data_IF_255668637743
#
_entry.id   IF_255668637743
#
_cell.length_a   1.000
_cell.length_b   1.000
_cell.length_c   1.000
_cell.angle_alpha   90.00
_cell.angle_beta   90.00
_cell.angle_gamma   90.00
#
_symmetry.space_group_name_H-M   'P 1'
#
loop_
_entity.id
_entity.type
_entity.pdbx_description
1 polymer ?
#
# COMPACT_ATOMS: atom_id res chain seq x y z
N UNK A 1 19.18 32.33 27.18
CA UNK A 1 18.04 32.32 28.15
C UNK A 1 16.98 32.36 27.59
N UNK A 2 16.59 31.59 26.65
CA UNK A 2 15.29 31.78 26.16
C UNK A 2 15.14 30.04 25.55
N UNK A 3 14.71 28.75 26.35
CA UNK A 3 14.29 27.89 26.08
C UNK A 3 12.53 27.77 25.49
N UNK A 4 12.23 27.74 23.94
CA UNK A 4 11.15 28.13 23.91
C UNK A 4 10.26 26.38 24.18
N UNK A 5 9.23 26.72 24.72
CA UNK A 5 8.58 25.71 25.07
C UNK A 5 7.67 25.36 23.83
N UNK A 6 8.08 23.74 23.35
CA UNK A 6 7.34 23.24 22.26
C UNK A 6 6.23 22.65 22.97
N UNK A 7 5.34 23.49 21.87
CA UNK A 7 3.78 23.11 21.92
C UNK A 7 2.90 21.85 22.52
N UNK A 8 2.85 21.24 23.60
CA UNK A 8 1.88 20.91 24.47
C UNK A 8 0.52 20.20 23.39
N UNK A 9 0.13 21.41 22.35
CA UNK A 9 -0.92 20.91 21.97
C UNK A 9 -0.78 20.09 20.51
N UNK A 10 0.76 19.94 19.87
CA UNK A 10 0.74 18.99 18.30
C UNK A 10 0.49 17.40 19.28
N UNK A 11 1.43 17.25 20.36
CA UNK A 11 1.44 16.03 21.17
C UNK A 11 -0.22 15.15 20.90
N UNK A 12 -1.09 15.94 21.10
CA UNK A 12 -2.30 15.64 22.06
C UNK A 12 -3.04 15.43 20.55
N UNK A 13 -2.86 16.15 19.41
CA UNK A 13 -3.60 16.05 18.06
C UNK A 13 -2.81 14.96 17.89
N UNK A 14 -1.76 14.08 18.04
CA UNK A 14 -1.49 12.89 17.22
C UNK A 14 -1.65 11.78 17.88
N UNK A 15 -2.14 12.02 19.05
CA UNK A 15 -2.55 11.05 20.16
C UNK A 15 -3.91 10.74 19.35
N UNK A 16 -5.01 11.53 19.43
CA UNK A 16 -6.34 11.31 18.96
C UNK A 16 -6.49 10.26 17.95
N UNK A 17 -5.51 10.03 16.96
CA UNK A 17 -5.43 9.14 15.47
C UNK A 17 -4.77 7.82 15.97
N UNK A 18 -4.42 7.49 17.10
CA UNK A 18 -3.49 6.40 17.66
C UNK A 18 -5.03 5.15 18.42
N UNK A 19 -6.38 5.22 18.52
CA UNK A 19 -7.13 4.62 18.84
C UNK A 19 -6.66 2.73 19.34
N UNK A 20 -6.53 2.16 20.10
CA UNK A 20 -5.95 1.05 20.45
C UNK A 20 -6.70 -0.14 19.15
N UNK A 21 -6.06 -0.44 19.03
CA UNK A 21 -5.82 -2.48 17.81
C UNK A 21 -6.75 -2.90 18.09
N UNK A 22 -8.37 -2.59 17.69
CA UNK A 22 -9.12 -3.91 17.93
C UNK A 22 -9.09 -4.92 16.68
N UNK A 23 -8.64 -6.17 16.77
CA UNK A 23 -8.66 -6.74 15.87
C UNK A 23 -10.36 -7.20 15.26
N UNK A 24 -10.90 -6.99 14.45
CA UNK A 24 -11.75 -7.09 13.88
C UNK A 24 -12.20 -8.26 13.08
N UNK A 25 -13.53 -8.78 13.23
CA UNK A 25 -13.66 -9.97 12.44
C UNK A 25 -13.94 -9.36 10.76
N UNK A 26 -12.87 -9.69 9.80
CA UNK A 26 -12.89 -9.48 8.87
C UNK A 26 -11.42 -8.94 8.18
N UNK A 27 -10.46 -8.82 8.90
CA UNK A 27 -8.99 -8.22 8.78
C UNK A 27 -8.41 -8.85 7.80
N UNK A 28 -8.01 -8.09 6.47
CA UNK A 28 -7.35 -8.46 5.17
C UNK A 28 -6.09 -9.42 5.95
N UNK A 29 -5.97 -10.58 6.21
CA UNK A 29 -4.19 -10.98 6.05
C UNK A 29 -3.19 -10.50 5.46
N UNK A 30 -1.94 -10.35 5.98
CA UNK A 30 -0.88 -10.08 5.48
C UNK A 30 -0.37 -11.28 4.34
N UNK A 31 -0.87 -11.12 3.23
CA UNK A 31 -0.31 -12.21 1.89
C UNK A 31 -0.12 -11.49 1.29
N UNK A 32 0.33 -12.32 0.24
CA UNK A 32 0.58 -11.62 -1.37
C UNK A 32 -0.21 -11.94 -2.10
N UNK A 33 -0.75 -10.96 -3.46
CA UNK A 33 -2.30 -10.79 -4.08
C UNK A 33 -1.69 -10.66 -5.29
N UNK A 34 -2.46 -11.09 -5.88
CA UNK A 34 -2.52 -10.49 -7.24
C UNK A 34 -3.79 -10.11 -7.80
N UNK A 35 -3.93 -8.17 -8.64
CA UNK A 35 -5.38 -7.92 -8.41
C UNK A 35 -5.14 -7.54 -9.92
N UNK A 36 -6.58 -7.87 -11.02
CA UNK A 36 -6.94 -7.70 -12.25
C UNK A 36 -6.36 -6.37 -12.55
N UNK A 37 -5.60 -6.92 -14.26
CA UNK A 37 -5.02 -5.84 -14.65
C UNK A 37 -6.25 -4.59 -15.65
N UNK A 38 -7.15 -5.32 -15.83
CA UNK A 38 -8.69 -4.36 -16.09
C UNK A 38 -8.76 -3.65 -14.83
N UNK A 39 -9.06 -3.53 -13.93
CA UNK A 39 -9.55 -2.63 -12.69
C UNK A 39 -7.80 -2.19 -12.30
N UNK A 40 -6.52 -2.53 -12.23
CA UNK A 40 -5.82 -1.57 -12.30
C UNK A 40 -5.45 -0.29 -13.63
N UNK A 41 -5.38 -0.87 -14.49
CA UNK A 41 -5.88 -0.37 -16.13
C UNK A 41 -6.59 0.65 -15.78
N UNK A 42 -7.93 0.84 -15.19
CA UNK A 42 -9.05 1.46 -15.23
C UNK A 42 -8.80 2.58 -14.30
N UNK A 43 -7.74 2.26 -12.78
CA UNK A 43 -8.14 3.19 -11.78
C UNK A 43 -6.42 3.88 -12.41
N UNK A 44 -5.97 3.96 -13.66
CA UNK A 44 -4.76 4.20 -13.99
C UNK A 44 -4.97 5.68 -14.46
N UNK A 45 -6.19 5.25 -15.19
CA UNK A 45 -6.81 6.51 -16.18
C UNK A 45 -7.26 7.93 -15.04
N UNK A 46 -7.20 7.57 -13.89
CA UNK A 46 -7.54 8.69 -13.02
C UNK A 46 -6.31 8.86 -11.90
N UNK A 47 -5.38 8.18 -11.81
CA UNK A 47 -4.42 8.49 -10.82
C UNK A 47 -3.07 8.12 -11.53
N UNK A 48 -2.40 8.73 -12.33
CA UNK A 48 -0.55 7.97 -13.33
C UNK A 48 -0.02 7.70 -12.05
N UNK A 49 -0.18 7.82 -10.95
CA UNK A 49 0.87 7.14 -9.88
C UNK A 49 0.57 5.89 -9.66
N UNK A 50 -0.41 5.18 -9.75
CA UNK A 50 -1.00 4.02 -9.87
C UNK A 50 0.16 3.04 -10.51
N UNK A 51 1.07 1.81 -9.93
CA UNK A 51 2.32 1.30 -10.71
C UNK A 51 1.49 0.01 -11.58
N UNK A 52 1.66 0.09 -13.02
CA UNK A 52 1.18 -0.97 -13.87
C UNK A 52 2.02 -2.32 -13.23
N UNK A 53 0.73 -3.16 -13.82
CA UNK A 53 0.94 -4.64 -13.55
C UNK A 53 2.42 -5.05 -14.66
N UNK A 54 2.06 -4.51 -15.31
CA UNK A 54 2.58 -5.02 -16.51
C UNK A 54 4.15 -4.19 -16.77
N UNK A 55 5.03 -3.37 -16.01
CA UNK A 55 5.94 -2.77 -16.68
C UNK A 55 7.17 -3.63 -16.99
N UNK A 56 7.13 -3.31 -18.15
CA UNK A 56 8.29 -3.95 -19.55
C UNK A 56 8.92 -5.46 -19.28
N UNK A 57 9.49 -6.10 -19.70
CA UNK A 57 9.79 -7.16 -19.92
C UNK A 57 9.66 -8.24 -18.66
N UNK A 58 9.05 -7.71 -17.43
CA UNK A 58 8.47 -8.59 -16.23
C UNK A 58 8.00 -9.83 -16.76
N UNK A 59 8.53 -10.95 -16.33
CA UNK A 59 8.34 -12.50 -16.21
C UNK A 59 6.96 -12.51 -15.64
N UNK A 60 7.02 -11.98 -14.30
CA UNK A 60 5.91 -12.04 -13.36
C UNK A 60 4.50 -11.13 -13.19
N UNK A 61 3.43 -10.74 -12.86
CA UNK A 61 2.56 -10.17 -12.75
C UNK A 61 3.18 -9.30 -11.21
N UNK A 62 2.78 -8.00 -11.24
CA UNK A 62 3.09 -6.80 -9.78
C UNK A 62 1.82 -7.98 -8.62
N UNK A 63 3.53 -8.03 -8.23
CA UNK A 63 2.32 -8.25 -6.34
C UNK A 63 2.17 -7.58 -5.31
N UNK A 64 1.00 -7.49 -4.71
CA UNK A 64 0.62 -6.89 -3.61
C UNK A 64 0.38 -6.97 -2.28
N UNK A 65 0.71 -6.43 -1.58
CA UNK A 65 0.43 -7.07 0.22
C UNK A 65 -1.23 -6.15 0.17
N UNK A 66 -1.87 -7.33 0.72
CA UNK A 66 -3.28 -6.79 1.59
C UNK A 66 -3.48 -6.13 2.92
N UNK A 67 -3.61 -4.88 2.94
CA UNK A 67 -4.17 -4.43 4.49
C UNK A 67 -5.37 -4.07 4.48
N UNK A 68 -5.87 -4.08 5.61
CA UNK A 68 -7.41 -3.31 6.06
C UNK A 68 -6.71 -1.89 6.82
N UNK A 69 -7.73 -1.27 5.78
CA UNK A 69 -8.06 0.66 6.70
C UNK A 69 -9.14 0.86 7.29
N UNK A 70 -9.03 1.44 8.33
CA UNK A 70 -10.33 1.72 9.52
C UNK A 70 -11.16 2.12 8.61
N UNK A 71 -11.49 2.45 7.02
CA UNK A 71 -12.81 2.46 6.89
C UNK A 71 -13.45 1.13 6.36
N UNK A 72 -14.94 1.06 7.01
CA UNK A 72 -15.32 -0.07 6.87
C UNK A 72 -15.89 -0.70 5.00
N UNK A 73 -15.30 0.04 4.19
CA UNK A 73 -15.80 -0.41 3.17
C UNK A 73 -14.70 -0.50 1.78
N UNK A 74 -13.46 -0.27 2.21
CA UNK A 74 -12.76 -0.32 1.11
C UNK A 74 -10.87 -1.31 1.86
N UNK A 75 -10.91 -2.13 1.06
CA UNK A 75 -9.50 -2.68 1.27
C UNK A 75 -8.24 -2.41 0.37
N UNK A 76 -7.12 -1.63 1.20
CA UNK A 76 -6.06 -1.00 -0.07
C UNK A 76 -4.94 -2.20 0.24
N UNK A 77 -4.35 -2.38 -0.54
CA UNK A 77 -3.37 -2.99 -1.21
C UNK A 77 -2.28 -1.95 -1.48
N UNK A 78 -0.75 -2.85 -1.33
CA UNK A 78 0.13 -1.87 -1.49
C UNK A 78 1.22 -3.00 -2.35
N UNK A 79 1.38 -2.09 -3.17
CA UNK A 79 2.24 -2.50 -4.83
C UNK A 79 3.50 -3.12 -3.94
N UNK A 80 4.46 -4.04 -4.48
CA UNK A 80 5.62 -4.96 -4.35
C UNK A 80 6.45 -4.12 -5.47
N UNK A 81 7.91 -3.49 -5.52
CA UNK A 81 8.55 -3.24 -6.84
C UNK A 81 9.79 -4.14 -6.56
N UNK A 82 10.25 -4.46 -7.59
CA UNK A 82 11.69 -5.25 -7.30
C UNK A 82 12.80 -4.27 -6.77
N UNK A 83 13.84 -4.64 -6.06
CA UNK A 83 15.14 -3.86 -5.61
C UNK A 83 15.79 -3.44 -6.98
N UNK A 84 15.73 -2.31 -6.98
CA UNK A 84 17.17 -1.62 -7.80
C UNK A 84 17.93 -0.65 -7.44
N UNK A 85 19.31 -1.98 -7.34
CA UNK A 85 20.46 -1.32 -5.91
C UNK A 85 20.73 0.39 -6.45
N UNK A 86 20.66 0.63 -8.04
CA UNK A 86 21.11 2.01 -8.20
C UNK A 86 20.21 3.27 -7.57
N UNK A 87 19.17 2.56 -7.46
CA UNK A 87 17.84 3.38 -6.96
C UNK A 87 17.46 3.28 -5.19
N UNK A 88 17.87 3.03 -5.00
CA UNK A 88 17.52 2.06 -3.89
C UNK A 88 19.13 1.64 -2.36
N UNK A 89 19.93 1.49 -3.03
CA UNK A 89 21.34 1.53 -1.75
C UNK A 89 21.23 2.60 -0.98
N UNK A 90 21.31 3.98 -1.50
CA UNK A 90 21.61 5.43 -0.98
C UNK A 90 20.08 5.76 -0.18
N UNK A 91 18.64 5.18 -0.25
CA UNK A 91 17.34 5.54 -0.11
C UNK A 91 17.17 5.11 1.07
N UNK A 92 16.89 6.45 2.47
CA UNK A 92 16.67 5.56 3.52
C UNK A 92 15.05 5.16 3.57
N UNK A 93 14.89 4.49 4.23
CA UNK A 93 13.48 3.87 4.50
C UNK A 93 12.69 5.18 5.34
N UNK A 94 11.30 5.32 5.11
CA UNK A 94 10.41 6.50 5.52
C UNK A 94 9.06 5.35 5.54
N UNK A 95 8.26 6.26 6.30
CA UNK A 95 6.78 5.61 6.47
C UNK A 95 6.20 5.53 5.29
N UNK A 96 6.28 5.87 4.03
CA UNK A 96 5.67 6.13 2.34
C UNK A 96 6.49 5.02 1.77
N UNK A 97 7.97 4.12 2.22
CA UNK A 97 8.74 3.36 1.87
C UNK A 97 8.86 2.44 2.38
N UNK A 98 8.93 0.99 2.27
CA UNK A 98 9.91 0.11 2.83
C UNK A 98 10.70 -0.83 1.93
N UNK A 99 11.96 -1.27 2.78
CA UNK A 99 13.11 -1.87 2.09
C UNK A 99 12.52 -3.75 2.17
N UNK A 100 12.28 -4.29 1.61
CA UNK A 100 12.36 -5.55 1.95
C UNK A 100 13.66 -6.68 1.79
N UNK A 101 14.79 -6.39 2.54
CA UNK A 101 15.96 -6.75 2.38
C UNK A 101 16.25 -6.23 0.91
N UNK A 102 17.22 -6.70 -0.22
CA UNK A 102 17.69 -6.63 -1.30
C UNK A 102 16.76 -7.41 -2.16
N UNK A 103 15.37 -7.71 -1.93
CA UNK A 103 14.41 -7.99 -2.45
C UNK A 103 13.70 -7.30 -3.46
N UNK A 104 12.94 -6.60 -2.82
CA UNK A 104 11.80 -5.70 -3.01
C UNK A 104 11.65 -4.61 -2.44
N UNK A 105 10.86 -3.57 -2.84
CA UNK A 105 10.37 -2.23 -1.97
C UNK A 105 8.91 -2.36 -2.01
N UNK A 106 8.11 -2.21 -0.66
CA UNK A 106 6.96 -1.80 -0.59
C UNK A 106 6.27 -0.64 -1.23
N UNK A 107 5.55 -0.06 -1.20
CA UNK A 107 5.42 1.29 -1.61
C UNK A 107 4.22 1.54 -1.18
N UNK A 108 4.18 2.20 0.31
CA UNK A 108 2.36 2.51 0.85
C UNK A 108 2.16 3.42 0.04
N UNK A 109 2.95 4.65 -0.20
CA UNK A 109 2.54 6.00 -1.09
C UNK A 109 1.71 5.38 -1.94
N UNK A 110 1.67 4.36 -2.93
CA UNK A 110 1.11 3.86 -3.90
C UNK A 110 -0.39 2.79 -3.60
N UNK A 111 -0.27 2.66 -2.18
CA UNK A 111 -1.40 2.01 -2.10
C UNK A 111 -2.65 2.24 -2.98
N UNK A 112 -3.21 1.36 -3.04
CA UNK A 112 -4.95 1.16 -3.63
C UNK A 112 -5.92 0.96 -3.23
N UNK A 113 -7.43 1.19 -3.51
CA UNK A 113 -8.29 0.30 -2.48
C UNK A 113 -8.61 -0.52 -3.52
N UNK A 114 -8.98 -1.55 -3.11
CA UNK A 114 -9.53 -2.90 -4.24
C UNK A 114 -10.62 -3.80 -4.01
N UNK A 115 -11.59 -3.70 -4.94
CA UNK A 115 -13.24 -4.88 -4.44
C UNK A 115 -12.72 -6.33 -4.73
N UNK A 116 -13.52 -6.46 -3.93
CA UNK A 116 -13.21 -8.84 -3.38
C UNK A 116 -13.44 -9.36 -4.44
N UNK A 117 -13.79 -8.78 -5.91
CA UNK A 117 -14.46 -9.21 -7.10
C UNK A 117 -13.09 -9.29 -8.43
N UNK A 118 -11.89 -8.73 -7.83
CA UNK A 118 -10.89 -8.39 -8.19
C UNK A 118 -9.56 -8.50 -7.76
N UNK A 119 -9.07 -9.63 -6.86
CA UNK A 119 -8.57 -9.90 -5.28
C UNK A 119 -8.45 -11.29 -5.95
N UNK A 120 -7.31 -11.74 -5.78
CA UNK A 120 -6.34 -12.76 -5.96
C UNK A 120 -6.14 -13.31 -5.19
N UNK A 121 -5.79 -14.00 -4.36
CA UNK A 121 -5.04 -14.34 -2.96
C UNK A 121 -3.41 -15.60 -3.48
N UNK A 122 -2.44 -15.20 -3.56
CA UNK A 122 -1.33 -16.36 -4.46
C UNK A 122 -1.60 -17.52 -3.17
N UNK A 123 -1.48 -18.55 -3.92
CA UNK A 123 -1.34 -20.11 -3.69
C UNK A 123 0.95 -19.95 -3.66
N UNK A 124 1.02 -20.02 -2.75
CA UNK A 124 2.68 -20.47 -3.05
C UNK A 124 3.15 -21.89 -3.24
N UNK A 125 2.05 -22.91 -3.07
CA UNK A 125 1.98 -24.34 -3.77
C UNK A 125 2.16 -24.23 -5.06
N UNK A 126 0.81 -23.15 -6.05
CA UNK A 126 1.08 -23.28 -7.33
C UNK A 126 2.19 -22.84 -8.15
N UNK A 127 3.37 -22.21 -7.65
CA UNK A 127 4.38 -21.39 -8.23
C UNK A 127 5.49 -22.98 -8.38
N UNK A 128 5.57 -23.34 -9.86
CA UNK A 128 6.34 -23.97 -10.42
C UNK A 128 8.07 -23.99 -10.35
N UNK A 129 8.19 -22.23 -10.34
CA UNK A 129 9.53 -21.76 -10.67
C UNK A 129 10.21 -21.66 -8.86
N UNK A 130 10.54 -22.51 -8.36
CA UNK A 130 11.04 -22.91 -7.17
C UNK A 130 12.31 -22.03 -6.65
N UNK A 131 13.15 -20.89 -7.55
CA UNK A 131 13.57 -19.63 -7.41
C UNK A 131 12.78 -18.71 -6.77
N UNK A 132 11.58 -18.18 -7.74
CA UNK A 132 11.13 -17.28 -7.66
C UNK A 132 9.86 -17.52 -6.25
N UNK A 133 9.61 -18.48 -6.36
CA UNK A 133 9.21 -19.38 -5.07
C UNK A 133 9.47 -18.67 -3.59
N UNK A 134 11.30 -19.11 -3.48
CA UNK A 134 12.10 -18.67 -2.05
C UNK A 134 12.06 -17.23 -2.36
N UNK A 135 12.15 -16.79 -3.24
CA UNK A 135 12.25 -15.46 -3.29
C UNK A 135 10.83 -14.97 -2.61
N UNK A 136 9.72 -15.09 -2.91
CA UNK A 136 8.39 -14.57 -2.17
C UNK A 136 8.20 -14.94 -0.72
N UNK A 137 8.69 -16.23 -0.75
CA UNK A 137 9.00 -16.60 1.00
C UNK A 137 9.41 -16.20 1.82
N UNK A 138 10.74 -15.71 0.91
CA UNK A 138 11.85 -14.62 1.90
C UNK A 138 11.38 -13.28 1.86
N UNK A 139 10.71 -12.75 0.89
CA UNK A 139 9.85 -11.68 1.13
C UNK A 139 8.47 -11.26 2.00
N UNK A 140 7.67 -12.53 1.84
CA UNK A 140 6.79 -12.93 2.84
C UNK A 140 6.99 -12.86 4.31
N UNK A 141 7.82 -13.39 4.63
CA UNK A 141 8.58 -13.31 6.19
C UNK A 141 8.98 -11.61 6.63
N UNK A 142 9.89 -11.11 6.04
CA UNK A 142 10.54 -9.91 6.00
C UNK A 142 9.30 -8.88 6.64
N UNK A 143 8.18 -9.12 5.31
CA UNK A 143 6.89 -8.76 5.87
C UNK A 143 5.89 -9.21 6.88
N UNK A 144 6.40 -10.44 6.72
CA UNK A 144 5.35 -11.10 8.09
C UNK A 144 5.80 -10.31 9.55
N UNK A 145 7.43 -10.38 9.45
CA UNK A 145 7.68 -9.59 10.91
C UNK A 145 7.61 -8.43 11.35
N UNK A 146 7.55 -7.59 10.07
CA UNK A 146 7.35 -5.68 9.99
C UNK A 146 5.33 -5.49 9.78
N UNK A 147 4.52 -6.53 10.22
CA UNK A 147 3.05 -6.24 9.84
C UNK A 147 2.50 -5.25 10.76
N UNK A 148 2.87 -5.39 11.79
CA UNK A 148 2.36 -4.08 12.75
C UNK A 148 2.99 -2.50 12.29
N UNK A 149 3.94 -2.50 12.18
CA UNK A 149 4.57 -1.06 11.47
C UNK A 149 4.25 -0.68 10.24
N UNK A 150 4.35 -1.64 9.02
CA UNK A 150 3.35 -1.57 7.48
C UNK A 150 1.42 -0.84 7.73
N UNK A 151 1.11 -1.55 8.69
CA UNK A 151 -0.21 -0.96 8.88
C UNK A 151 -0.04 0.08 9.36
N UNK A 152 0.24 0.78 10.90
CA UNK A 152 0.60 1.67 11.37
C UNK A 152 0.92 2.75 10.18
N UNK A 153 2.18 2.73 9.26
CA UNK A 153 3.07 3.32 8.50
C UNK A 153 1.21 3.36 7.44
N UNK A 154 0.78 2.36 6.82
CA UNK A 154 -0.25 2.90 6.03
C UNK A 154 -1.18 3.81 6.25
N UNK A 155 -1.59 3.56 7.67
CA UNK A 155 -2.61 4.50 8.27
C UNK A 155 -2.09 5.57 8.27
N UNK A 156 -0.76 6.20 8.94
CA UNK A 156 -0.68 7.54 8.73
C UNK A 156 -0.33 8.27 7.13
N UNK A 157 0.51 7.24 6.11
CA UNK A 157 0.36 7.86 4.89
C UNK A 157 -1.54 8.01 4.84
N UNK A 158 -2.43 7.23 4.92
CA UNK A 158 -3.43 7.79 4.52
C UNK A 158 -4.02 8.85 5.39
N UNK A 159 -3.94 9.25 6.30
CA UNK A 159 -4.51 10.74 6.99
C UNK A 159 -3.76 11.59 6.23
N UNK A 160 -2.48 11.65 6.28
CA UNK A 160 -1.66 12.63 5.59
C UNK A 160 -2.10 12.68 4.35
N UNK A 161 -2.62 11.70 3.63
CA UNK A 161 -2.90 12.08 2.34
C UNK A 161 -4.09 13.27 2.25
N UNK A 162 -4.99 12.68 2.82
CA UNK A 162 -6.24 13.66 3.26
C UNK A 162 -6.41 14.84 4.07
N UNK A 163 -5.51 15.23 4.46
CA UNK A 163 -5.47 16.70 4.88
C UNK A 163 -4.69 17.49 4.08
N UNK A 164 -5.80 18.00 3.55
CA UNK A 164 -5.17 19.37 2.84
C UNK A 164 -4.34 20.28 3.41
N UNK A 165 -4.22 20.27 4.48
CA UNK A 165 -3.20 21.24 4.85
C UNK A 165 -1.81 20.61 4.80
N UNK A 166 -1.81 19.77 3.95
CA UNK A 166 -0.66 18.60 3.27
C UNK A 166 -0.19 18.76 2.33
N UNK A 167 -0.93 19.54 1.45
CA UNK A 167 -0.91 19.76 -0.36
C UNK A 167 0.15 20.46 -0.72
N UNK A 168 1.07 20.97 -0.08
CA UNK A 168 2.15 21.70 -0.60
C UNK A 168 3.02 20.53 -0.30
N UNK A 169 3.62 19.80 -0.02
CA UNK A 169 3.96 18.58 0.82
C UNK A 169 4.52 17.91 -0.21
N UNK A 170 5.62 17.51 -0.67
CA UNK A 170 6.43 16.59 -1.10
C UNK A 170 5.63 14.82 -0.93
N UNK A 171 5.79 14.68 0.06
CA UNK A 171 5.36 13.13 0.61
C UNK A 171 3.42 13.09 0.01
N UNK A 172 2.65 14.59 0.16
CA UNK A 172 1.25 14.60 -0.35
C UNK A 172 1.46 14.26 -1.81
N UNK A 173 2.37 14.80 -2.76
CA UNK A 173 2.07 15.13 -4.05
C UNK A 173 2.68 13.70 -4.74
N UNK A 174 3.28 13.13 -3.77
CA UNK A 174 4.07 11.39 -4.31
C UNK A 174 3.06 9.91 -4.06
N UNK A 175 1.79 10.52 -3.05
CA UNK A 175 1.08 9.41 -2.80
C UNK A 175 0.03 9.97 -3.79
N UNK A 176 -0.53 8.60 -4.35
CA UNK A 176 -2.03 8.49 -4.74
C UNK A 176 -3.17 9.11 -3.89
N UNK A 177 -4.00 9.76 -4.82
CA UNK A 177 -5.47 10.54 -4.38
C UNK A 177 -6.53 9.27 -4.13
N UNK A 178 -6.17 9.19 -2.79
CA UNK A 178 -6.82 7.64 -1.89
C UNK A 178 -8.70 8.02 -2.13
N UNK A 179 -8.89 9.46 -2.01
CA UNK A 179 -10.66 9.62 -1.34
C UNK A 179 -11.20 9.63 -3.23
N UNK A 180 -10.03 10.12 -4.15
CA UNK A 180 -10.91 9.74 -5.75
C UNK A 180 -10.50 8.61 -6.36
N UNK A 181 -9.75 7.43 -5.98
CA UNK A 181 -9.21 5.85 -6.30
C UNK A 181 -10.64 5.36 -5.46
N UNK A 182 -10.95 5.52 -4.03
CA UNK A 182 -12.32 5.22 -3.33
C UNK A 182 -13.66 5.46 -4.09
N UNK A 183 -13.56 6.77 -4.41
CA UNK A 183 -14.93 7.00 -5.69
C UNK A 183 -15.22 6.22 -6.69
N UNK A 184 -13.36 5.93 -7.32
CA UNK A 184 -13.57 5.12 -8.81
C UNK A 184 -13.23 3.70 -8.48
N UNK A 185 -13.41 3.02 -7.73
CA UNK A 185 -12.97 1.68 -7.33
C UNK A 185 -14.89 1.63 -6.83
N UNK A 186 -15.83 2.03 -6.77
CA UNK A 186 -17.00 1.94 -6.60
C UNK A 186 -17.60 2.06 -7.83
N UNK A 187 -17.50 3.24 -8.38
CA UNK A 187 -17.94 3.05 -9.88
C UNK A 187 -17.74 1.75 -10.43
N UNK A 188 -16.92 1.34 -10.41
CA UNK A 188 -16.10 0.36 -11.13
C UNK A 188 -17.01 -1.23 -11.12
N UNK A 189 -17.49 -1.58 -9.67
CA UNK A 189 -18.75 -2.40 -9.42
C UNK A 189 -19.58 -1.81 -9.96
N UNK A 190 -20.64 -1.03 -10.22
CA UNK A 190 -21.80 -0.47 -10.87
C UNK A 190 -21.33 -0.72 -12.50
N UNK A 191 -20.65 -0.56 -13.58
CA UNK A 191 -20.36 -1.17 -14.15
C UNK A 191 -20.30 -2.33 -14.74
N UNK A 192 -19.52 -3.04 -14.11
CA UNK A 192 -19.54 -4.34 -14.17
C UNK A 192 -21.23 -4.92 -14.16
N UNK A 193 -21.82 -4.12 -13.68
CA UNK A 193 -22.92 -4.98 -13.13
C UNK A 193 -24.45 -5.02 -14.23
N UNK A 194 -23.66 -3.73 -15.05
CA UNK A 194 -24.41 -3.33 -15.86
C UNK A 194 -24.29 -3.79 -17.92
N UNK A 195 -23.47 -4.58 -17.49
CA UNK A 195 -22.86 -5.32 -19.08
C UNK A 195 -22.67 -6.95 -18.94
#
# INVERSE_FOLDING_TARGET
WCISAANENDKTERLKYISPIFIHKGEVMISFYEIDDNYIDYLRQFDSKILSTKDGDRKYLRKYIGIMMHNRDCKYFIPLSSYKPKTYDNMYESKSLKKIGNMAVLRINNMIPVIDEVIHKMDFNSITDQNYKYLLQSEYRIIKSREKEIRTDSRIIYYYRLNEKNKDKGLYNICCDYKLLEEKSKEYLTKKDTN
#
